data_IF_285206470015
#
_entry.id   IF_285206470015
#
_cell.length_a   1.000
_cell.length_b   1.000
_cell.length_c   1.000
_cell.angle_alpha   90.00
_cell.angle_beta   90.00
_cell.angle_gamma   90.00
#
_symmetry.space_group_name_H-M   'P 1'
#
loop_
_entity.id
_entity.type
_entity.pdbx_description
1 polymer ?
#
# COMPACT_ATOMS: atom_id res chain seq x y z
N UNK A 1 52.62 -25.65 34.45
CA UNK A 1 52.37 -24.11 34.89
C UNK A 1 52.57 -23.45 33.76
N UNK A 2 52.15 -24.11 32.60
CA UNK A 2 52.30 -23.42 31.21
C UNK A 2 51.17 -23.72 30.22
N UNK A 3 49.96 -23.83 31.16
CA UNK A 3 48.83 -24.29 29.97
C UNK A 3 47.29 -23.06 30.23
N UNK A 4 47.45 -22.21 31.36
CA UNK A 4 47.02 -21.13 31.16
C UNK A 4 47.19 -20.13 30.31
N UNK A 5 48.53 -19.19 29.68
CA UNK A 5 48.34 -17.96 28.92
C UNK A 5 47.91 -19.01 27.18
N UNK A 6 48.33 -20.65 27.43
CA UNK A 6 47.92 -21.07 25.64
C UNK A 6 46.22 -20.69 25.84
N UNK A 7 45.83 -21.16 27.23
CA UNK A 7 44.09 -21.17 26.58
C UNK A 7 43.80 -19.52 26.40
N UNK A 8 44.51 -18.74 27.38
CA UNK A 8 43.94 -17.18 27.28
C UNK A 8 44.43 -16.67 25.75
N UNK A 9 45.16 -17.02 24.97
CA UNK A 9 45.90 -16.59 23.25
C UNK A 9 44.69 -17.20 22.96
N UNK A 10 44.24 -18.71 23.12
CA UNK A 10 43.59 -19.43 22.48
C UNK A 10 41.95 -18.32 22.06
N UNK A 11 41.53 -18.70 23.29
CA UNK A 11 40.43 -17.42 23.92
C UNK A 11 40.19 -16.25 23.12
N UNK A 12 41.48 -15.44 22.94
CA UNK A 12 41.61 -13.99 22.19
C UNK A 12 41.71 -13.95 20.80
N UNK A 13 41.92 -15.53 20.37
CA UNK A 13 41.62 -15.43 18.80
C UNK A 13 40.89 -16.16 18.43
N UNK A 14 39.86 -16.87 19.25
CA UNK A 14 38.62 -17.37 18.79
C UNK A 14 37.82 -16.00 19.20
N UNK A 15 37.91 -15.26 19.71
CA UNK A 15 37.05 -13.79 19.71
C UNK A 15 37.36 -12.55 18.95
N UNK A 16 38.03 -13.06 18.73
CA UNK A 16 39.06 -12.12 17.36
C UNK A 16 38.23 -12.81 16.30
N UNK A 17 38.22 -13.88 15.43
CA UNK A 17 37.59 -15.04 14.82
C UNK A 17 35.87 -14.64 14.34
N UNK A 18 35.59 -14.42 15.34
CA UNK A 18 34.27 -14.24 15.56
C UNK A 18 33.72 -12.54 15.10
N UNK A 19 34.35 -12.24 16.01
CA UNK A 19 34.72 -10.29 15.31
C UNK A 19 35.12 -10.49 13.72
N UNK A 20 35.70 -10.71 13.54
CA UNK A 20 36.12 -10.73 12.07
C UNK A 20 34.99 -11.26 11.02
N UNK A 21 34.66 -12.69 11.45
CA UNK A 21 33.47 -12.98 11.00
C UNK A 21 32.19 -12.40 10.61
N UNK A 22 31.75 -11.69 11.56
CA UNK A 22 30.57 -10.61 11.46
C UNK A 22 30.36 -9.66 10.33
N UNK A 23 29.79 -10.32 9.00
CA UNK A 23 29.60 -9.15 8.08
C UNK A 23 28.69 -8.60 8.37
N UNK A 24 28.38 -7.43 7.88
CA UNK A 24 26.73 -7.01 8.35
C UNK A 24 25.69 -7.70 6.95
N UNK A 25 24.17 -8.33 7.18
CA UNK A 25 23.75 -8.94 6.68
C UNK A 25 23.34 -7.42 5.79
N UNK A 26 23.73 -7.04 4.57
CA UNK A 26 22.88 -6.04 3.72
C UNK A 26 21.70 -6.45 2.98
N UNK A 27 20.90 -6.30 3.83
CA UNK A 27 19.25 -6.21 2.64
C UNK A 27 19.49 -5.49 1.84
N UNK A 28 20.03 -5.52 0.67
CA UNK A 28 19.59 -5.22 -0.33
C UNK A 28 17.91 -5.00 -1.05
N UNK A 29 17.41 -4.65 -0.49
CA UNK A 29 15.53 -4.71 -0.46
C UNK A 29 15.61 -3.73 -1.72
N UNK A 30 15.66 -4.52 -2.91
CA UNK A 30 14.89 -4.01 -3.94
C UNK A 30 13.64 -3.64 -4.07
N UNK A 31 13.60 -2.10 -3.97
CA UNK A 31 12.26 -1.80 -4.33
C UNK A 31 11.80 -1.64 -5.59
N UNK A 32 10.63 -2.38 -6.39
CA UNK A 32 10.60 -2.23 -7.61
C UNK A 32 8.64 -1.41 -7.10
N UNK A 33 8.88 -0.23 -8.41
CA UNK A 33 7.72 0.35 -8.66
C UNK A 33 7.84 1.21 -9.79
N UNK A 34 6.85 1.91 -9.94
CA UNK A 34 6.54 2.82 -10.82
C UNK A 34 5.80 4.07 -10.80
N UNK A 35 6.03 5.13 -10.89
CA UNK A 35 5.03 6.29 -10.46
C UNK A 35 3.33 6.28 -10.93
N UNK A 36 2.47 6.38 -10.30
CA UNK A 36 0.57 5.79 -11.12
C UNK A 36 0.74 6.53 -12.14
N UNK A 37 0.54 6.07 -13.60
CA UNK A 37 0.15 6.63 -14.19
C UNK A 37 -1.40 6.92 -14.41
N UNK A 38 -2.76 7.76 -14.37
CA UNK A 38 -3.48 7.77 -13.98
C UNK A 38 -4.51 7.99 -15.34
N UNK A 39 -3.47 7.85 -16.33
CA UNK A 39 -4.13 6.95 -17.68
C UNK A 39 -4.24 6.15 -18.10
N UNK A 40 -3.16 5.21 -17.78
CA UNK A 40 -2.96 3.50 -18.23
C UNK A 40 -3.53 2.69 -17.10
N UNK A 41 -2.92 3.11 -15.68
CA UNK A 41 -3.25 2.29 -14.59
C UNK A 41 -4.04 2.14 -13.67
N UNK A 42 -4.66 3.68 -14.11
CA UNK A 42 -6.48 2.68 -13.48
C UNK A 42 -7.71 1.99 -14.62
N UNK A 43 -7.83 1.73 -13.84
CA UNK A 43 -9.11 0.41 -14.84
C UNK A 43 -10.06 1.29 -14.76
N UNK A 44 -10.44 2.18 -15.87
CA UNK A 44 -11.72 2.78 -16.21
C UNK A 44 -13.07 1.92 -16.03
N UNK A 45 -13.03 0.55 -17.12
CA UNK A 45 -13.95 -0.14 -16.68
C UNK A 45 -14.26 -0.85 -14.91
N UNK A 46 -13.25 -0.06 -14.27
CA UNK A 46 -13.41 -0.32 -12.75
C UNK A 46 -14.40 0.55 -12.20
N UNK A 47 -14.81 1.73 -12.48
CA UNK A 47 -15.59 2.69 -12.27
C UNK A 47 -17.06 1.94 -11.78
N UNK A 48 -17.29 0.56 -13.05
CA UNK A 48 -19.35 0.48 -12.77
C UNK A 48 -19.12 -0.67 -12.15
N UNK A 49 -20.15 -0.47 -11.35
CA UNK A 49 -21.49 -0.25 -11.89
C UNK A 49 -21.56 1.37 -11.70
N UNK A 50 -22.55 2.10 -12.32
CA UNK A 50 -23.03 3.49 -12.14
C UNK A 50 -23.95 3.62 -11.80
N UNK A 51 -24.34 4.34 -10.62
CA UNK A 51 -26.33 4.58 -10.79
C UNK A 51 -26.28 5.71 -10.10
N UNK A 52 -27.43 6.49 -10.45
CA UNK A 52 -28.33 7.58 -9.73
C UNK A 52 -29.46 7.01 -9.26
N UNK A 53 -29.44 7.46 -8.03
CA UNK A 53 -30.27 6.81 -6.93
C UNK A 53 -30.57 5.26 -6.90
N UNK A 54 -32.06 4.40 -6.90
CA UNK A 54 -32.04 3.42 -7.04
C UNK A 54 -31.67 2.90 -9.04
N UNK A 55 -31.85 4.31 -9.80
CA UNK A 55 -31.28 3.41 -11.20
C UNK A 55 -29.99 3.47 -11.51
N UNK A 56 -30.23 1.97 -12.35
CA UNK A 56 -28.84 1.83 -12.83
C UNK A 56 -28.39 2.47 -14.28
N UNK A 57 -27.38 3.00 -14.58
CA UNK A 57 -26.99 4.38 -15.60
C UNK A 57 -26.47 3.09 -16.62
N UNK A 58 -25.07 2.25 -15.70
CA UNK A 58 -24.20 1.71 -16.39
C UNK A 58 -23.96 -0.19 -16.06
N UNK A 59 -24.41 -1.17 -16.28
CA UNK A 59 -23.97 -2.40 -15.56
C UNK A 59 -22.86 -2.35 -15.44
N UNK A 60 -22.35 -2.86 -14.45
CA UNK A 60 -20.85 -3.77 -13.83
C UNK A 60 -20.68 -4.71 -13.46
N UNK A 61 -19.84 -5.77 -13.51
CA UNK A 61 -19.40 -6.72 -13.18
C UNK A 61 -18.82 -6.85 -11.02
N UNK A 62 -19.13 -5.75 -10.94
CA UNK A 62 -18.34 -5.24 -9.59
C UNK A 62 -18.97 -5.18 -8.26
N UNK A 63 -18.84 -6.04 -7.31
CA UNK A 63 -19.67 -6.19 -5.88
C UNK A 63 -20.34 -4.22 -5.99
N UNK A 64 -21.37 -4.02 -5.58
CA UNK A 64 -21.58 -2.44 -5.61
C UNK A 64 -22.75 -2.30 -4.19
N UNK A 65 -22.56 -1.59 -3.04
CA UNK A 65 -23.28 -1.84 -2.08
C UNK A 65 -25.08 -0.66 -2.78
N UNK A 66 -26.01 -0.90 -2.07
CA UNK A 66 -27.08 -0.25 -2.28
C UNK A 66 -26.90 0.69 -2.32
N UNK A 67 -27.40 1.87 -3.60
CA UNK A 67 -27.55 3.15 -3.42
C UNK A 67 -29.04 3.60 -2.92
N UNK A 68 -29.10 5.00 -2.45
CA UNK A 68 -30.34 5.11 -1.84
C UNK A 68 -31.47 5.49 -3.22
N UNK A 69 -32.66 4.80 -2.87
CA UNK A 69 -34.09 4.56 -3.87
C UNK A 69 -33.38 6.10 -4.55
N UNK A 70 -33.84 7.30 -3.80
CA UNK A 70 -33.94 8.72 -4.26
C UNK A 70 -33.02 9.30 -4.19
N UNK A 71 -32.78 9.89 -5.48
CA UNK A 71 -31.85 10.40 -6.35
C UNK A 71 -31.32 11.73 -5.78
N UNK A 72 -31.85 12.40 -4.98
CA UNK A 72 -31.44 13.93 -4.55
C UNK A 72 -31.79 13.78 -2.37
N UNK A 73 -30.84 14.11 -2.20
CA UNK A 73 -29.89 14.77 -1.11
C UNK A 73 -30.05 15.98 -0.52
N UNK A 74 -30.53 16.04 0.57
CA UNK A 74 -29.91 17.73 1.28
C UNK A 74 -28.97 17.42 2.51
N UNK A 75 -27.48 17.89 2.40
CA UNK A 75 -26.62 18.10 3.78
C UNK A 75 -26.13 19.73 4.41
N UNK A 76 -26.54 19.15 5.10
CA UNK A 76 -26.02 21.00 5.89
C UNK A 76 -27.24 21.99 6.35
N UNK A 77 -26.52 22.77 7.66
CA UNK A 77 -27.67 23.86 7.86
C UNK A 77 -27.13 25.50 7.91
N UNK A 78 -27.04 26.50 8.32
CA UNK A 78 -28.91 26.60 7.65
C UNK A 78 -29.27 26.66 6.37
N UNK A 79 -28.72 26.77 5.53
CA UNK A 79 -29.07 26.27 4.08
C UNK A 79 -28.30 24.95 3.18
N UNK A 80 -29.33 24.22 2.92
CA UNK A 80 -28.94 23.25 2.69
C UNK A 80 -28.56 23.07 1.43
N UNK A 81 -27.36 22.59 1.37
CA UNK A 81 -26.62 21.90 -0.18
C UNK A 81 -27.25 20.73 -0.81
N UNK A 82 -28.25 20.96 -1.78
CA UNK A 82 -28.95 19.94 -2.42
C UNK A 82 -27.91 18.94 -3.63
N UNK A 83 -27.71 17.55 -3.05
CA UNK A 83 -26.93 16.69 -4.18
C UNK A 83 -27.45 16.15 -4.50
N UNK A 84 -27.15 15.32 -5.13
CA UNK A 84 -27.65 14.23 -6.20
C UNK A 84 -26.39 12.87 -5.96
N UNK A 85 -27.30 11.69 -5.18
CA UNK A 85 -26.99 10.14 -4.74
C UNK A 85 -26.55 9.59 -6.00
N UNK A 86 -25.36 9.45 -6.36
CA UNK A 86 -24.47 8.64 -7.81
C UNK A 86 -23.66 7.82 -7.09
N UNK A 87 -23.66 6.70 -7.17
CA UNK A 87 -23.22 5.17 -6.73
C UNK A 87 -21.89 4.92 -7.77
N UNK A 88 -20.85 4.29 -7.65
CA UNK A 88 -19.75 4.55 -8.37
C UNK A 88 -18.33 4.09 -7.65
N UNK A 89 -17.35 2.90 -8.69
CA UNK A 89 -16.60 2.76 -7.81
C UNK A 89 -15.51 4.17 -7.80
N UNK A 90 -15.26 5.16 -7.25
CA UNK A 90 -14.10 6.56 -7.05
C UNK A 90 -12.81 5.84 -6.89
N UNK A 91 -12.27 6.74 -8.01
CA UNK A 91 -10.12 6.06 -8.24
C UNK A 91 -9.95 7.33 -7.31
N UNK A 92 -10.27 7.83 -6.05
CA UNK A 92 -10.30 8.83 -5.28
C UNK A 92 -8.98 8.53 -4.47
N UNK A 93 -8.99 7.10 -4.31
CA UNK A 93 -7.73 6.45 -3.14
C UNK A 93 -7.07 5.83 -3.67
N UNK A 94 -5.70 6.24 -3.67
CA UNK A 94 -4.36 5.12 -4.07
C UNK A 94 -4.22 4.03 -2.61
N UNK A 95 -3.70 2.54 -2.55
CA UNK A 95 -3.21 2.38 -1.65
C UNK A 95 -2.25 1.53 -1.96
N UNK A 96 -1.12 1.40 -1.35
CA UNK A 96 -0.08 0.67 -2.03
C UNK A 96 0.48 -0.35 -0.77
N UNK A 97 0.08 -1.77 -0.68
CA UNK A 97 0.50 -2.94 -0.31
C UNK A 97 1.69 -3.42 -0.13
N UNK A 98 2.68 -3.65 0.70
CA UNK A 98 4.12 -3.99 0.50
C UNK A 98 4.55 -4.48 1.39
N UNK A 99 5.38 -5.90 1.75
CA UNK A 99 5.89 -6.07 2.35
C UNK A 99 7.26 -6.11 3.09
N UNK A 100 8.00 -4.58 2.14
CA UNK A 100 9.79 -3.97 2.06
C UNK A 100 9.09 -3.18 3.03
N UNK A 101 9.45 -3.21 4.43
CA UNK A 101 10.14 -1.87 5.00
C UNK A 101 10.72 -1.11 4.08
N UNK A 102 9.98 0.32 4.03
CA UNK A 102 10.67 1.54 3.68
C UNK A 102 10.68 1.62 2.02
N UNK A 103 9.64 0.65 1.30
CA UNK A 103 9.23 0.64 -0.14
C UNK A 103 8.07 0.77 -0.48
N UNK A 104 8.06 2.36 -1.42
CA UNK A 104 6.50 2.57 -1.69
C UNK A 104 6.70 2.38 -3.00
N UNK A 105 5.97 1.77 -3.61
CA UNK A 105 5.27 1.26 -4.57
C UNK A 105 5.22 2.12 -6.13
N UNK A 106 4.00 2.98 -5.62
CA UNK A 106 3.66 3.39 -6.62
C UNK A 106 4.35 4.98 -6.58
N UNK A 107 5.20 5.30 -5.45
CA UNK A 107 6.13 6.14 -5.44
C UNK A 107 7.48 6.17 -6.45
N UNK A 108 7.32 5.03 -7.33
CA UNK A 108 8.35 4.67 -8.48
C UNK A 108 9.77 3.50 -7.51
N UNK A 109 8.70 3.25 -6.18
CA UNK A 109 9.91 2.24 -5.86
C UNK A 109 11.06 3.04 -4.70
N UNK A 110 10.57 3.48 -4.35
CA UNK A 110 11.77 4.38 -3.64
C UNK A 110 11.34 3.55 -1.75
#
# INVERSE_FOLDING_TARGET
MMRLPRFIVALFAALALVVLGAAPARASVTCHGKFVNPITDVCWSCLFPLSIGGLAIWKGSRPDPKNPSFPLCACGSPIPRIGISVGFWEPVRLVDVTNKAWCFPNLGGI
#
